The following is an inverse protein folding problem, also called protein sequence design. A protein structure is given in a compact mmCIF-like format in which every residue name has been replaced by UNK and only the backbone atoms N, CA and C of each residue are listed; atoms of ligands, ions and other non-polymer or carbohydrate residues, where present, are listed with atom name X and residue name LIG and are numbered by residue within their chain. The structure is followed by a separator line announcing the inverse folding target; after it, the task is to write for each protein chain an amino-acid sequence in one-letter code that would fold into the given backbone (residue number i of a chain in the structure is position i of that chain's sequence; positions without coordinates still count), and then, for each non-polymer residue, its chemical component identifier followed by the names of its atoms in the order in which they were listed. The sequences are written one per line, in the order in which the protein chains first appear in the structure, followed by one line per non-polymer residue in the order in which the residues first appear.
data_IF_241357682611
#
_entry.id   IF_241357682611
#
_cell.length_a   1.000
_cell.length_b   1.000
_cell.length_c   1.000
_cell.angle_alpha   90.00
_cell.angle_beta   90.00
_cell.angle_gamma   90.00
#
_symmetry.space_group_name_H-M   'P 1'
#
loop_
_entity.id
_entity.type
_entity.pdbx_description
1 polymer ?
#
# COMPACT_ATOMS: atom_id res chain seq x y z
N UNK A 1 -2.31 24.65 23.43
CA UNK A 1 -1.44 23.24 22.73
C UNK A 1 -0.46 24.27 23.15
N UNK A 2 1.40 23.41 23.53
CA UNK A 2 2.41 24.33 24.16
C UNK A 2 2.73 24.37 22.24
N UNK A 3 3.62 26.04 22.61
CA UNK A 3 4.21 25.93 21.58
C UNK A 3 6.10 25.12 21.41
N UNK A 4 6.11 24.92 22.16
CA UNK A 4 7.39 23.74 22.15
C UNK A 4 6.87 22.55 20.99
N UNK A 5 5.48 22.58 20.94
CA UNK A 5 5.43 21.04 20.34
C UNK A 5 5.14 21.08 18.93
N UNK A 6 4.67 22.68 18.37
CA UNK A 6 4.50 22.83 17.28
C UNK A 6 6.27 22.89 16.58
N UNK A 7 7.06 23.30 17.19
CA UNK A 7 8.47 23.93 16.72
C UNK A 7 8.97 22.46 16.86
N UNK A 8 8.83 21.75 17.59
CA UNK A 8 9.66 20.52 17.22
C UNK A 8 8.86 19.59 16.51
N UNK A 9 7.75 19.50 16.06
CA UNK A 9 6.70 18.78 14.99
C UNK A 9 7.31 19.30 13.79
N UNK A 10 7.43 20.55 13.98
CA UNK A 10 8.19 21.26 12.76
C UNK A 10 9.42 20.74 12.00
N UNK A 11 10.09 20.67 13.25
CA UNK A 11 11.19 20.45 13.04
C UNK A 11 11.61 18.94 12.37
N UNK A 12 10.91 17.79 13.32
CA UNK A 12 11.00 16.79 12.87
C UNK A 12 10.62 16.06 11.56
N UNK A 13 9.13 16.97 10.96
CA UNK A 13 8.49 16.73 9.67
C UNK A 13 9.91 17.33 8.68
N UNK A 14 10.86 18.57 8.96
CA UNK A 14 11.76 18.89 7.98
C UNK A 14 12.61 18.03 7.69
N UNK A 15 12.72 16.56 8.33
CA UNK A 15 13.94 15.68 8.53
C UNK A 15 13.21 14.32 8.72
N UNK A 16 12.08 14.29 7.82
CA UNK A 16 11.66 12.64 7.62
C UNK A 16 12.41 11.91 7.22
N UNK A 17 12.80 10.57 7.68
CA UNK A 17 13.38 9.35 7.01
C UNK A 17 12.32 8.57 6.67
N UNK A 18 12.57 7.38 5.94
CA UNK A 18 12.30 6.12 5.70
C UNK A 18 12.11 5.02 6.64
N UNK A 19 13.26 4.95 7.83
CA UNK A 19 13.41 4.47 8.71
C UNK A 19 12.34 4.72 9.89
N UNK A 20 12.46 6.10 10.01
CA UNK A 20 11.62 6.83 10.97
C UNK A 20 10.18 7.22 11.13
N UNK A 21 9.79 7.38 9.74
CA UNK A 21 8.45 8.37 9.66
C UNK A 21 7.10 7.31 10.31
N UNK A 22 7.03 6.21 10.10
CA UNK A 22 5.68 5.09 10.42
C UNK A 22 5.90 5.37 11.70
N UNK A 23 7.31 4.97 12.34
CA UNK A 23 6.89 5.27 14.32
C UNK A 23 6.49 6.66 14.62
N UNK A 24 7.38 7.81 14.15
CA UNK A 24 6.93 8.95 14.33
C UNK A 24 5.43 9.21 13.95
N UNK A 25 5.07 8.74 12.89
CA UNK A 25 3.58 8.86 12.97
C UNK A 25 2.81 7.98 13.87
N UNK A 26 3.10 6.85 14.29
CA UNK A 26 2.42 6.24 15.52
C UNK A 26 2.06 7.37 16.76
N UNK A 27 3.33 7.74 17.39
CA UNK A 27 3.61 8.70 18.15
C UNK A 27 2.93 10.28 18.03
N UNK A 28 2.91 10.40 17.00
CA UNK A 28 1.88 11.60 16.92
C UNK A 28 0.70 11.23 17.05
N UNK A 29 0.17 10.17 16.43
CA UNK A 29 -1.23 9.72 16.51
C UNK A 29 -1.41 9.28 17.79
N UNK A 30 -0.67 8.82 18.95
CA UNK A 30 -0.70 8.68 19.76
C UNK A 30 -0.77 10.01 21.23
N UNK A 31 -0.27 10.90 20.77
CA UNK A 31 -0.37 12.38 21.69
C UNK A 31 -1.58 13.37 20.84
N UNK A 32 -2.04 12.72 19.99
CA UNK A 32 -3.23 13.55 19.14
C UNK A 32 -2.90 14.84 18.56
N UNK A 33 -1.25 14.76 17.85
CA UNK A 33 -1.02 16.17 17.09
C UNK A 33 -1.45 15.54 15.54
N UNK A 34 -2.28 16.69 15.44
CA UNK A 34 -2.96 16.35 14.19
C UNK A 34 -1.74 17.10 12.55
N UNK A 35 -1.24 18.54 13.36
CA UNK A 35 -0.93 19.01 12.59
C UNK A 35 -0.03 18.70 11.60
N UNK A 36 1.18 17.64 11.78
CA UNK A 36 1.90 16.87 10.94
C UNK A 36 1.82 16.08 10.46
N UNK A 37 0.19 15.40 10.39
CA UNK A 37 0.07 14.08 10.03
C UNK A 37 -0.15 14.12 8.61
N UNK A 38 -0.35 15.36 7.72
CA UNK A 38 -0.60 15.33 6.48
C UNK A 38 0.38 15.21 5.64
N UNK A 39 2.09 15.87 5.96
CA UNK A 39 3.06 16.03 6.04
C UNK A 39 3.67 14.66 5.91
N UNK A 40 3.33 13.88 6.97
CA UNK A 40 3.76 12.70 7.15
C UNK A 40 3.19 11.54 6.50
N UNK A 41 2.01 11.68 6.25
CA UNK A 41 1.49 10.56 5.02
C UNK A 41 1.40 11.07 4.11
N UNK A 42 1.93 12.33 3.36
CA UNK A 42 2.52 12.86 1.47
C UNK A 42 3.85 11.59 1.86
N UNK A 43 4.77 12.52 2.84
CA UNK A 43 6.00 11.41 2.90
C UNK A 43 5.86 9.90 2.55
N UNK A 44 5.00 9.02 3.65
CA UNK A 44 5.08 8.33 3.63
C UNK A 44 4.19 7.49 1.98
N UNK A 45 3.51 7.95 1.66
CA UNK A 45 2.86 7.35 -0.01
C UNK A 45 3.97 7.64 -0.57
N UNK A 46 4.17 9.11 -1.05
CA UNK A 46 6.27 9.08 -1.68
C UNK A 46 6.84 7.92 -1.68
N UNK A 47 6.54 7.51 -0.61
CA UNK A 47 7.95 6.70 -0.18
C UNK A 47 7.86 4.73 0.70
N UNK A 48 6.50 5.06 0.07
CA UNK A 48 5.67 3.77 0.20
C UNK A 48 6.41 2.40 -0.62
N UNK A 49 7.31 2.29 -1.42
CA UNK A 49 8.10 1.07 -2.18
C UNK A 49 9.72 0.72 -1.50
N UNK A 50 10.20 1.92 -0.44
CA UNK A 50 11.21 1.66 0.25
C UNK A 50 11.03 1.72 1.22
N UNK A 51 9.58 2.21 2.18
CA UNK A 51 9.03 1.55 3.39
C UNK A 51 8.84 -0.07 3.84
N UNK A 52 8.29 -0.54 2.54
CA UNK A 52 7.98 -1.68 2.81
C UNK A 52 8.89 -2.84 2.71
N UNK A 53 10.26 -1.98 2.83
CA UNK A 53 11.66 -3.23 3.38
C UNK A 53 11.82 -2.68 4.71
N UNK A 54 11.14 -1.53 5.43
CA UNK A 54 11.75 -1.00 7.03
C UNK A 54 11.25 -2.00 7.98
N UNK A 55 11.92 -2.08 9.31
CA UNK A 55 11.18 -2.98 10.12
C UNK A 55 10.10 -2.17 11.07
N UNK A 56 9.85 -0.61 10.77
CA UNK A 56 8.83 -0.20 10.89
C UNK A 56 7.90 -0.37 10.04
N UNK A 57 8.17 -0.75 8.69
CA UNK A 57 6.35 -1.14 8.04
C UNK A 57 6.18 -2.51 8.66
N UNK A 58 7.29 -3.61 8.41
CA UNK A 58 6.87 -5.19 8.87
C UNK A 58 6.25 -4.89 10.45
N UNK A 59 6.16 -4.28 10.77
CA UNK A 59 5.51 -3.91 12.38
C UNK A 59 4.64 -3.27 12.91
N UNK A 60 4.20 -2.98 10.92
CA UNK A 60 2.54 -2.15 11.46
C UNK A 60 1.24 -3.14 11.56
N UNK A 61 -0.15 -2.92 12.61
CA UNK A 61 -0.55 -3.47 12.35
C UNK A 61 -1.45 -3.72 11.48
N UNK A 62 -2.20 -4.86 11.42
CA UNK A 62 -3.03 -5.38 10.32
C UNK A 62 -3.95 -4.00 9.76
N UNK A 63 -4.45 -3.68 11.09
CA UNK A 63 -5.51 -2.29 9.88
C UNK A 63 -4.41 -1.21 9.51
N UNK A 64 -3.62 -0.71 10.40
CA UNK A 64 -2.72 0.35 9.33
C UNK A 64 -2.02 0.08 7.88
N UNK A 65 -1.93 -1.41 7.69
CA UNK A 65 -1.73 -1.84 6.67
C UNK A 65 -2.23 -1.61 5.49
N UNK A 66 -3.55 -1.92 6.13
CA UNK A 66 -4.49 -2.03 5.44
C UNK A 66 -5.47 -0.46 4.94
N UNK A 67 -5.40 0.23 6.06
CA UNK A 67 -5.49 2.00 5.91
C UNK A 67 -4.26 2.27 4.63
N UNK A 68 -3.34 1.61 4.59
CA UNK A 68 -1.83 2.31 3.60
C UNK A 68 -2.50 1.54 2.42
N UNK A 69 -2.62 0.33 2.71
CA UNK A 69 -2.80 -0.10 0.98
C UNK A 69 -4.14 0.28 0.13
N UNK A 70 -5.13 1.07 1.03
CA UNK A 70 -6.13 1.31 0.44
C UNK A 70 -6.18 2.69 -0.18
N UNK A 71 -5.16 3.47 -0.18
CA UNK A 71 -4.91 4.93 -0.28
C UNK A 71 -4.29 4.75 -1.74
N UNK A 72 -5.43 5.89 -2.71
CA UNK A 72 -5.32 6.00 -3.74
C UNK A 72 -3.61 6.99 -4.21
N UNK A 73 -3.26 7.47 -3.46
CA UNK A 73 -1.74 8.75 -2.96
C UNK A 73 -1.11 8.16 -3.23
N UNK A 74 -0.69 6.34 -3.01
CA UNK A 74 1.05 5.87 -2.60
C UNK A 74 1.25 5.92 -4.13
N UNK A 75 2.71 6.48 -4.26
CA UNK A 75 3.52 6.54 -5.08
C UNK A 75 4.35 5.01 -5.16
N UNK A 76 3.85 4.12 -6.56
CA UNK A 76 4.12 3.15 -6.84
C UNK A 76 4.45 3.50 -8.90
N UNK A 77 5.40 2.31 -9.56
CA UNK A 77 5.66 1.99 -10.75
C UNK A 77 4.11 1.54 -11.35
N UNK A 78 3.75 0.52 -10.51
CA UNK A 78 3.17 -0.50 -10.88
C UNK A 78 2.09 -0.95 -9.51
N UNK A 79 1.22 -1.44 -9.78
CA UNK A 79 0.61 -2.29 -8.61
C UNK A 79 1.01 -3.74 -8.35
N UNK A 80 1.75 -4.12 -9.27
CA UNK A 80 2.62 -5.29 -8.55
C UNK A 80 3.89 -4.64 -7.23
N UNK A 81 4.08 -3.35 -7.16
CA UNK A 81 5.03 -3.20 -5.98
C UNK A 81 3.94 -3.37 -4.55
N UNK A 82 2.88 -3.29 -4.75
CA UNK A 82 1.58 -3.08 -3.55
C UNK A 82 1.17 -4.44 -3.19
N UNK A 83 1.62 -5.59 -4.00
CA UNK A 83 1.35 -7.04 -4.01
C UNK A 83 2.64 -7.38 -3.43
N UNK A 84 4.06 -6.96 -3.84
CA UNK A 84 5.11 -7.26 -3.22
C UNK A 84 5.29 -6.74 -1.63
N UNK A 85 4.77 -5.31 -1.83
CA UNK A 85 4.79 -5.13 -0.05
C UNK A 85 3.83 -5.84 0.69
N UNK A 86 2.91 -5.84 0.57
CA UNK A 86 2.00 -7.29 0.98
C UNK A 86 2.49 -8.24 1.63
N UNK A 87 2.98 -9.52 0.07
CA UNK A 87 3.68 -10.20 0.28
C UNK A 87 4.86 -10.19 1.95
N UNK A 88 5.46 -9.47 1.53
CA UNK A 88 6.53 -9.02 2.45
C UNK A 88 6.29 -8.95 3.83
N UNK A 89 5.17 -8.12 4.19
CA UNK A 89 4.45 -8.11 5.40
C UNK A 89 4.05 -9.49 5.94
N UNK A 90 3.48 -10.06 5.02
CA UNK A 90 2.56 -11.68 5.30
C UNK A 90 3.92 -12.43 5.75
N UNK A 91 5.10 -12.37 5.06
CA UNK A 91 5.45 -13.29 5.24
C UNK A 91 6.46 -13.52 6.41
N UNK A 92 6.72 -11.70 7.01
CA UNK A 92 7.05 -11.36 8.51
C UNK A 92 6.00 -12.02 9.07
N UNK A 93 4.64 -11.80 9.38
CA UNK A 93 3.77 -11.51 10.26
C UNK A 93 2.88 -13.25 10.04
N UNK A 94 3.59 -14.36 10.17
CA UNK A 94 2.73 -15.63 9.20
C UNK A 94 1.66 -15.92 10.48
N UNK A 95 1.20 -15.43 11.75
CA UNK A 95 0.18 -15.83 12.07
C UNK A 95 -1.19 -14.48 11.45
N UNK A 96 -0.96 -13.63 10.85
CA UNK A 96 -1.81 -12.57 9.80
C UNK A 96 -2.14 -13.47 8.53
N UNK A 97 -1.49 -14.45 8.02
CA UNK A 97 -2.01 -15.17 6.44
C UNK A 97 -3.24 -14.79 6.36
N UNK A 98 -4.22 -15.49 7.77
CA UNK A 98 -5.41 -15.49 7.41
C UNK A 98 -6.34 -14.38 7.54
N UNK A 99 -5.85 -13.09 7.30
CA UNK A 99 -6.54 -11.98 6.48
C UNK A 99 -5.70 -11.98 5.07
N UNK A 100 -5.07 -12.63 4.72
CA UNK A 100 -4.67 -12.09 3.06
C UNK A 100 -6.01 -11.85 2.15
N UNK A 101 -6.96 -12.23 2.35
CA UNK A 101 -8.10 -11.59 1.74
C UNK A 101 -8.34 -10.42 1.64
N UNK A 102 -8.60 -10.36 2.68
CA UNK A 102 -8.55 -8.86 2.84
C UNK A 102 -8.08 -7.71 2.64
N UNK A 103 -6.41 -8.24 2.85
CA UNK A 103 -5.27 -7.47 1.77
C UNK A 103 -5.59 -7.56 0.61
N UNK A 104 -5.60 -8.35 -0.17
CA UNK A 104 -6.18 -8.87 -1.76
C UNK A 104 -7.14 -8.15 -2.05
N UNK A 105 -8.36 -7.64 -1.40
CA UNK A 105 -9.48 -6.48 -1.67
C UNK A 105 -8.65 -5.54 -1.56
N UNK A 106 -7.21 -4.68 -1.59
CA UNK A 106 -6.70 -3.58 -1.80
C UNK A 106 -6.18 -3.11 -3.09
N UNK A 107 -5.83 -4.80 -3.66
CA UNK A 107 -4.40 -4.68 -4.56
C UNK A 107 -5.93 -4.12 -6.33
N UNK A 108 -5.40 -3.38 -6.97
CA UNK A 108 -5.73 -3.43 -8.04
C UNK A 108 -5.42 -4.14 -9.45
N UNK A 109 -6.34 -5.35 -9.21
CA UNK A 109 -6.33 -6.99 -9.91
C UNK A 109 -5.68 -5.90 -11.53
N UNK A 110 -7.10 -5.27 -12.20
CA UNK A 110 -6.93 -5.06 -13.85
C UNK A 110 -5.70 -4.34 -13.77
N UNK A 111 -4.92 -3.79 -12.96
CA UNK A 111 -3.75 -3.06 -13.37
C UNK A 111 -2.25 -4.05 -13.02
N UNK A 112 -2.72 -5.05 -12.35
CA UNK A 112 -1.37 -6.05 -12.81
C UNK A 112 -1.08 -6.74 -13.77
N UNK A 113 0.03 -6.54 -14.37
CA UNK A 113 0.71 -6.73 -15.18
C UNK A 113 0.43 -8.75 -15.46
N UNK A 114 -0.13 -9.32 -16.98
CA UNK A 114 -0.19 -10.52 -16.62
C UNK A 114 0.79 -11.26 -16.49
N UNK A 115 1.91 -10.86 -16.87
CA UNK A 115 3.46 -11.81 -16.73
C UNK A 115 3.68 -11.56 -14.83
N UNK A 116 3.20 -10.64 -14.35
CA UNK A 116 3.64 -11.12 -12.79
C UNK A 116 2.46 -11.71 -12.24
N UNK A 117 1.00 -12.16 -12.58
CA UNK A 117 0.58 -12.79 -12.52
C UNK A 117 0.55 -14.37 -12.17
N UNK A 118 0.79 -14.61 -13.69
CA UNK A 118 1.22 -16.19 -13.63
C UNK A 118 2.70 -16.37 -13.01
N UNK A 119 3.64 -15.46 -12.98
CA UNK A 119 5.06 -15.23 -12.41
C UNK A 119 5.39 -16.03 -11.05
N UNK A 120 4.54 -14.40 -10.17
CA UNK A 120 4.33 -14.53 -8.70
C UNK A 120 3.11 -14.94 -8.36
N UNK A 121 1.71 -14.33 -8.61
CA UNK A 121 1.02 -14.56 -7.54
C UNK A 121 0.80 -15.77 -7.53
N UNK A 122 -0.18 -16.73 -8.73
CA UNK A 122 -0.70 -17.62 -8.92
C UNK A 122 0.39 -19.07 -8.26
N UNK A 123 2.08 -18.14 -8.03
CA UNK A 123 2.90 -19.29 -7.50
C UNK A 123 3.06 -18.97 -5.98
N UNK A 124 2.74 -17.97 -5.54
CA UNK A 124 2.82 -17.24 -4.22
C UNK A 124 2.05 -18.49 -2.69
N UNK A 125 2.75 -18.56 -1.70
CA UNK A 125 2.47 -19.90 -1.31
C UNK A 125 0.85 -19.53 0.17
N UNK A 126 0.77 -18.22 0.38
CA UNK A 126 -0.06 -17.80 1.18
C UNK A 126 -1.79 -17.83 0.24
N UNK A 127 -1.27 -17.31 -0.78
CA UNK A 127 -2.38 -17.05 -1.82
C UNK A 127 -2.68 -18.79 -2.19
N UNK A 128 -2.02 -19.26 -2.63
CA UNK A 128 -2.61 -20.72 -2.97
C UNK A 128 -3.22 -21.69 -1.86
N UNK A 129 -2.48 -21.31 -0.73
CA UNK A 129 -3.09 -22.35 0.54
C UNK A 129 -4.52 -21.55 0.92
N UNK A 130 -4.65 -20.50 0.89
CA UNK A 130 -6.34 -20.07 1.58
C UNK A 130 -6.86 -20.29 0.38
N UNK A 131 -8.14 -20.37 0.60
CA UNK A 131 -9.37 -20.84 0.00
C UNK A 131 -9.91 -19.93 -0.66
N UNK A 132 -10.60 -18.36 0.04
CA UNK A 132 -10.78 -17.15 -0.67
C UNK A 132 -10.37 -16.33 -1.07
N UNK A 133 -8.84 -16.53 -1.25
CA UNK A 133 -7.49 -15.63 -2.08
C UNK A 133 -7.52 -16.15 -3.21
N UNK A 134 -7.87 -17.95 -3.36
CA UNK A 134 -7.74 -18.09 -4.72
C UNK A 134 -8.81 -17.97 -5.52
N UNK A 135 -10.29 -17.79 -4.83
CA UNK A 135 -11.33 -17.80 -5.48
C UNK A 135 -11.47 -15.84 -5.97
N UNK A 136 -10.57 -14.75 -4.96
CA UNK A 136 -9.91 -13.26 -6.04
C UNK A 136 -9.55 -13.89 -6.89
N UNK A 137 -7.95 -14.72 -6.85
CA UNK A 137 -7.28 -14.46 -8.13
C UNK A 137 -8.22 -15.28 -8.91
N UNK A 138 -8.84 -16.13 -9.28
CA UNK A 138 -9.76 -16.49 -10.27
C UNK A 138 -10.22 -15.84 -10.83
N UNK A 139 -11.19 -15.30 -10.07
CA UNK A 139 -12.20 -13.62 -10.49
C UNK A 139 -11.43 -12.34 -11.38
N UNK A 140 -9.74 -12.37 -10.55
CA UNK A 140 -9.56 -11.33 -11.53
C UNK A 140 -8.53 -12.08 -13.01
N UNK A 141 -8.54 -13.38 -12.74
CA UNK A 141 -8.20 -13.72 -14.21
C UNK A 141 -9.69 -13.37 -15.09
N UNK A 142 -10.49 -13.87 -14.49
CA UNK A 142 -11.58 -13.88 -15.54
C UNK A 142 -12.04 -12.42 -15.89
N UNK A 143 -12.00 -11.50 -15.00
CA UNK A 143 -11.95 -9.89 -15.31
C UNK A 143 -10.84 -9.44 -16.74
N UNK A 144 -9.86 -9.91 -16.28
CA UNK A 144 -8.50 -9.36 -17.34
C UNK A 144 -9.23 -10.06 -18.78
N UNK A 145 -9.78 -11.39 -18.96
CA UNK A 145 -9.89 -12.14 -20.63
C UNK A 145 -11.24 -11.67 -20.40
N UNK A 146 -12.60 -11.34 -20.15
CA UNK A 146 -13.99 -11.07 -20.56
C UNK A 146 -13.88 -9.49 -21.03
N UNK A 147 -13.38 -8.66 -19.86
CA UNK A 147 -13.32 -7.35 -19.74
C UNK A 147 -14.77 -6.49 -19.17
N UNK A 148 -15.64 -7.50 -18.73
CA UNK A 148 -16.74 -7.70 -17.56
C UNK A 148 -16.57 -8.42 -16.60
N UNK A 149 -17.40 -7.28 -15.90
CA UNK A 149 -17.53 -7.62 -14.06
C UNK A 149 -18.78 -9.07 -14.40
N UNK A 150 -18.44 -10.18 -14.53
CA UNK A 150 -19.36 -10.93 -14.29
C UNK A 150 -19.75 -11.00 -12.83
N UNK A 151 -21.45 -11.39 -12.85
CA UNK A 151 -22.49 -10.95 -11.73
C UNK A 151 -21.76 -11.41 -10.32
N UNK A 152 -22.14 -10.95 -9.39
CA UNK A 152 -22.06 -10.50 -7.80
C UNK A 152 -20.34 -10.85 -7.38
N UNK A 153 -20.16 -9.74 -8.73
CA UNK A 153 -18.53 -9.82 -8.50
C UNK A 153 -17.85 -8.38 -7.69
N UNK A 154 -17.04 -9.01 -7.05
CA UNK A 154 -15.75 -8.21 -5.92
C UNK A 154 -15.44 -6.48 -7.62
N UNK A 155 -15.83 -5.91 -6.49
CA UNK A 155 -15.33 -4.43 -7.40
C UNK A 155 -14.17 -4.36 -7.28
N UNK A 156 -13.34 -4.78 -8.10
CA UNK A 156 -12.02 -4.25 -8.21
C UNK A 156 -11.80 -2.63 -8.90
N UNK A 157 -10.93 -2.19 -7.93
CA UNK A 157 -10.48 -0.82 -8.44
C UNK A 157 -9.69 -0.44 -9.74
N UNK A 158 -10.48 0.10 -10.39
CA UNK A 158 -9.78 0.19 -11.58
C UNK A 158 -8.87 1.30 -11.85
N UNK A 159 -8.99 2.45 -10.98
CA UNK A 159 -8.26 3.21 -10.93
C UNK A 159 -7.07 3.81 -10.99
N UNK A 160 -6.01 3.85 -11.33
CA UNK A 160 -4.53 4.35 -11.07
C UNK A 160 -4.19 4.67 -9.89
N UNK A 161 -2.69 4.60 -9.16
CA UNK A 161 -2.55 5.33 -7.91
C UNK A 161 -1.98 6.75 -8.43
N UNK A 162 -2.44 7.67 -7.97
CA UNK A 162 -2.04 8.97 -8.08
C UNK A 162 -0.93 9.31 -7.10
N UNK A 163 0.02 9.56 -6.83
CA UNK A 163 0.67 10.39 -6.24
C UNK A 163 0.89 11.87 -6.75
N UNK A 164 0.66 12.80 -5.71
CA UNK A 164 0.06 14.32 -5.71
C UNK A 164 1.46 15.02 -6.19
N UNK A 165 2.75 14.21 -5.72
CA UNK A 165 3.76 14.64 -5.76
C UNK A 165 5.00 14.79 -6.51
N UNK A 166 4.59 13.84 -7.25
CA UNK A 166 5.10 13.52 -8.88
C UNK A 166 5.23 15.20 -9.49
N UNK A 167 6.52 15.88 -9.52
CA UNK A 167 6.19 16.66 -10.60
C UNK A 167 6.77 16.45 -12.09
N UNK A 168 4.77 16.75 -12.63
CA UNK A 168 4.32 17.04 -13.93
C UNK A 168 5.85 17.29 -14.82
N UNK A 169 6.35 16.38 -15.13
CA UNK A 169 7.87 16.73 -16.13
C UNK A 169 6.67 17.01 -17.54
N UNK A 170 6.30 18.56 -17.37
CA UNK A 170 6.13 18.61 -18.87
C UNK A 170 6.89 18.33 -19.65
N UNK A 171 7.00 17.16 -20.63
CA UNK A 171 7.49 17.28 -21.59
C UNK A 171 7.24 18.16 -22.59
N UNK A 172 8.09 19.71 -22.72
CA UNK A 172 8.45 20.50 -23.88
C UNK A 172 8.89 19.75 -25.13
N UNK A 173 8.08 18.91 -25.67
CA UNK A 173 8.83 18.98 -27.28
C UNK A 173 9.17 19.78 -27.70
N UNK A 174 10.37 19.81 -28.40
CA UNK A 174 11.13 20.95 -28.70
C UNK A 174 10.46 21.33 -30.39
#
# INVERSE_FOLDING_TARGET
QLPLMSECADFISNRLDVHSVLLLRHFYRAISYEKSNETMLRFTDSNFVPLAHTPSFLKLSFNDLLDLLRRDTLHVDTENQVFNATSIWLYNNPEMIHHGPELLKCIRWPLLSSSFFTEIVEKTEWVMDNAECREIVEKAKEYGITGESGGETILFSTTERKCEDVPRLIATFG
#
